data_IF_731243258572
#
_entry.id   IF_731243258572
#
_cell.length_a   1.000
_cell.length_b   1.000
_cell.length_c   1.000
_cell.angle_alpha   90.00
_cell.angle_beta   90.00
_cell.angle_gamma   90.00
#
_symmetry.space_group_name_H-M   'P 1'
#
loop_
_entity.id
_entity.type
_entity.pdbx_description
1 polymer ?
#
# COMPACT_ATOMS: atom_id res chain seq x y z
N UNK A 1 41.46 65.84 15.41
CA UNK A 1 42.61 66.12 16.39
C UNK A 1 43.39 66.71 15.85
N UNK A 2 43.16 68.34 15.12
CA UNK A 2 44.11 68.88 14.85
C UNK A 2 43.91 70.01 15.81
N UNK A 3 43.24 70.36 17.21
CA UNK A 3 43.18 71.36 18.13
C UNK A 3 43.53 71.33 19.31
N UNK A 4 44.63 70.15 19.60
CA UNK A 4 45.38 70.23 20.63
C UNK A 4 46.86 69.78 20.65
N UNK A 5 47.31 70.51 19.02
CA UNK A 5 48.48 70.34 18.82
C UNK A 5 49.17 72.03 18.61
N UNK A 6 48.28 72.94 18.83
CA UNK A 6 48.25 74.27 18.90
C UNK A 6 48.25 74.87 19.87
N UNK A 7 48.00 74.39 21.35
CA UNK A 7 48.25 74.80 22.52
C UNK A 7 49.25 75.00 23.24
N UNK A 8 50.49 73.45 22.49
CA UNK A 8 51.40 73.03 23.13
C UNK A 8 53.23 73.69 22.59
N UNK A 9 52.59 74.18 21.37
CA UNK A 9 53.46 74.99 20.55
C UNK A 9 53.20 76.83 20.56
N UNK A 10 52.13 77.00 21.11
CA UNK A 10 51.90 78.31 22.23
C UNK A 10 52.90 78.73 23.16
N UNK A 11 52.96 77.63 24.20
CA UNK A 11 53.70 77.83 25.51
C UNK A 11 55.29 77.86 25.66
N UNK A 12 55.65 78.11 24.35
CA UNK A 12 57.39 77.91 24.31
C UNK A 12 57.81 78.63 23.38
N UNK A 13 57.34 79.66 22.99
CA UNK A 13 57.89 80.97 22.38
C UNK A 13 57.73 82.44 23.49
N UNK A 14 57.17 82.08 24.30
CA UNK A 14 57.31 83.32 25.23
C UNK A 14 57.74 83.30 26.67
N UNK A 15 59.46 82.46 26.62
CA UNK A 15 59.35 82.47 27.70
C UNK A 15 61.06 82.97 27.83
N UNK A 16 61.99 84.09 26.54
CA UNK A 16 63.15 84.87 26.73
C UNK A 16 63.45 85.71 26.85
N UNK A 17 62.80 86.44 27.97
CA UNK A 17 62.34 87.89 28.09
C UNK A 17 62.27 88.04 29.71
N UNK A 18 63.08 88.96 30.02
CA UNK A 18 62.78 89.47 31.59
C UNK A 18 63.66 88.25 31.94
N UNK A 19 65.16 88.62 32.29
CA UNK A 19 66.05 88.69 33.62
C UNK A 19 67.39 89.19 32.69
N UNK A 20 67.20 90.59 32.76
CA UNK A 20 68.72 90.68 32.61
C UNK A 20 69.11 92.68 32.26
N UNK A 21 67.56 93.05 32.23
CA UNK A 21 67.15 94.34 31.81
C UNK A 21 67.21 95.33 33.31
N UNK A 22 67.65 94.88 34.19
CA UNK A 22 67.62 95.39 36.01
C UNK A 22 69.01 95.43 36.38
N UNK A 23 69.81 95.04 35.61
CA UNK A 23 71.56 95.46 36.23
C UNK A 23 72.21 97.16 34.84
N UNK A 24 71.70 97.34 34.07
CA UNK A 24 72.09 98.33 33.69
C UNK A 24 71.83 100.17 33.81
N UNK A 25 70.87 99.88 34.65
CA UNK A 25 69.61 101.29 35.13
C UNK A 25 70.89 102.00 36.19
N UNK A 26 71.71 100.94 37.35
CA UNK A 26 72.26 101.40 38.52
C UNK A 26 73.42 101.90 37.88
N UNK A 27 73.99 101.71 36.30
CA UNK A 27 75.34 102.35 36.29
C UNK A 27 74.98 103.99 35.13
N UNK A 28 74.19 104.47 35.53
CA UNK A 28 73.83 105.53 34.97
C UNK A 28 73.30 106.44 35.88
N UNK A 29 73.38 106.68 37.23
CA UNK A 29 73.34 107.13 38.11
C UNK A 29 74.51 107.58 39.15
N UNK A 30 75.16 107.22 38.37
CA UNK A 30 76.57 107.57 39.39
C UNK A 30 77.42 108.49 38.55
N UNK A 31 77.57 109.18 37.60
CA UNK A 31 78.26 109.86 36.49
C UNK A 31 77.84 111.37 37.09
N UNK A 32 76.66 111.71 37.67
CA UNK A 32 76.16 112.96 37.64
C UNK A 32 76.45 113.80 39.11
N UNK A 33 77.31 113.19 40.11
CA UNK A 33 77.79 113.95 41.39
C UNK A 33 79.22 114.27 41.31
N UNK A 34 79.95 114.78 40.23
CA UNK A 34 81.26 115.09 40.42
C UNK A 34 81.85 115.86 39.83
N UNK A 35 80.92 117.16 39.71
CA UNK A 35 81.48 118.43 39.19
C UNK A 35 80.53 119.05 40.66
N UNK A 36 81.36 120.02 41.60
CA UNK A 36 82.66 120.41 41.49
C UNK A 36 82.45 120.54 43.56
N UNK A 37 83.66 120.80 44.16
CA UNK A 37 84.41 121.45 45.15
C UNK A 37 86.09 120.81 45.31
N UNK A 38 86.62 122.19 45.10
CA UNK A 38 88.30 122.47 44.87
C UNK A 38 88.27 122.36 46.58
N UNK A 39 89.76 122.03 47.38
CA UNK A 39 89.84 122.68 48.52
C UNK A 39 90.24 121.49 49.78
N UNK A 40 91.56 121.09 49.45
CA UNK A 40 93.01 120.65 50.40
C UNK A 40 92.56 120.06 51.87
N UNK A 41 94.04 119.50 51.84
CA UNK A 41 93.77 118.28 52.80
C UNK A 41 93.19 117.38 53.82
N UNK A 42 93.80 115.95 53.50
CA UNK A 42 93.12 114.92 53.84
C UNK A 42 93.59 113.44 53.76
N UNK A 43 94.53 113.12 53.35
CA UNK A 43 95.28 111.81 52.94
C UNK A 43 95.04 110.80 53.63
N UNK A 44 94.46 110.64 54.96
CA UNK A 44 94.16 109.85 55.58
C UNK A 44 93.08 109.06 56.16
N UNK A 45 92.53 108.77 55.09
CA UNK A 45 90.59 108.46 55.82
C UNK A 45 90.23 107.37 54.82
N UNK A 46 90.67 107.68 53.27
CA UNK A 46 90.51 106.65 51.94
C UNK A 46 90.83 105.69 52.05
N UNK A 47 91.97 105.26 53.11
CA UNK A 47 92.59 103.51 52.63
C UNK A 47 92.05 102.81 53.71
N UNK A 48 91.13 103.58 54.64
CA UNK A 48 90.09 102.35 55.21
C UNK A 48 88.90 101.65 54.51
N UNK A 49 88.43 102.18 53.70
CA UNK A 49 87.52 101.85 52.63
C UNK A 49 87.68 101.08 51.82
N UNK A 50 88.78 101.62 50.81
CA UNK A 50 89.60 100.39 49.76
C UNK A 50 89.58 99.20 50.59
N UNK A 51 89.60 98.77 51.60
CA UNK A 51 90.01 97.70 52.31
C UNK A 51 88.79 96.53 52.51
N UNK A 52 87.75 97.66 52.88
CA UNK A 52 86.52 97.02 53.21
C UNK A 52 85.98 96.74 51.37
N UNK A 53 86.02 97.30 50.56
CA UNK A 53 86.00 97.10 49.33
C UNK A 53 86.28 95.65 48.68
N UNK A 54 87.44 95.68 48.80
CA UNK A 54 88.52 94.69 48.23
C UNK A 54 88.42 93.13 49.96
N UNK A 55 87.56 93.40 50.30
CA UNK A 55 86.90 92.01 51.34
C UNK A 55 85.29 91.53 50.95
N UNK A 56 85.03 92.73 50.48
CA UNK A 56 83.48 92.24 49.75
C UNK A 56 83.51 91.67 48.61
N UNK A 57 84.46 92.73 47.69
CA UNK A 57 84.68 91.82 45.97
C UNK A 57 85.47 90.32 46.08
N UNK A 58 85.93 90.22 47.77
CA UNK A 58 86.68 88.97 47.27
C UNK A 58 85.42 87.83 48.09
N UNK A 59 84.39 88.05 48.65
CA UNK A 59 83.81 86.96 48.70
C UNK A 59 82.56 87.23 48.15
N UNK A 60 82.00 88.30 47.48
CA UNK A 60 80.96 88.03 46.03
C UNK A 60 81.82 87.29 44.93
N UNK A 61 82.64 87.18 44.70
CA UNK A 61 83.72 86.33 43.87
C UNK A 61 83.88 84.98 44.33
N UNK A 62 84.00 84.70 45.81
CA UNK A 62 83.59 83.24 46.16
C UNK A 62 82.06 82.67 45.96
N UNK A 63 81.51 83.30 46.13
CA UNK A 63 80.10 83.27 46.08
C UNK A 63 79.50 82.82 44.48
N UNK A 64 80.03 83.79 43.30
CA UNK A 64 80.17 83.55 42.18
C UNK A 64 80.40 82.73 41.64
N UNK A 65 81.48 81.83 41.80
CA UNK A 65 82.08 80.72 41.50
C UNK A 65 81.50 79.10 42.02
N UNK A 66 81.41 79.67 43.53
CA UNK A 66 80.00 78.73 44.36
C UNK A 66 78.81 78.35 43.40
N UNK A 67 77.82 79.56 43.03
CA UNK A 67 76.91 79.30 42.62
C UNK A 67 77.36 78.81 40.71
N UNK A 68 78.60 79.12 40.36
CA UNK A 68 78.64 78.39 39.04
C UNK A 68 78.79 77.28 39.25
N UNK A 69 79.40 76.79 40.01
CA UNK A 69 79.76 75.30 40.53
C UNK A 69 78.45 74.40 40.50
N UNK A 70 77.55 75.33 41.29
CA UNK A 70 76.25 74.69 41.25
C UNK A 70 75.35 74.55 40.07
N UNK A 71 75.20 75.57 39.47
CA UNK A 71 74.67 75.88 38.36
C UNK A 71 75.34 74.95 37.48
N UNK A 72 76.11 74.50 37.22
CA UNK A 72 77.26 73.65 36.10
C UNK A 72 76.68 72.01 37.03
N UNK A 73 76.61 71.73 37.83
CA UNK A 73 75.95 70.43 38.82
C UNK A 73 75.00 70.23 38.44
N UNK A 74 73.87 71.19 38.33
CA UNK A 74 72.46 71.17 38.50
C UNK A 74 72.05 70.93 36.67
N UNK A 75 72.87 72.00 36.05
CA UNK A 75 72.66 71.47 34.40
C UNK A 75 73.03 70.39 34.17
N UNK A 76 74.27 69.43 34.34
CA UNK A 76 74.88 68.25 34.42
C UNK A 76 73.66 67.08 35.20
N UNK A 77 73.42 67.15 36.15
CA UNK A 77 72.24 66.44 36.51
C UNK A 77 70.86 66.41 35.84
N UNK A 78 70.45 68.24 35.52
CA UNK A 78 69.41 68.12 34.46
C UNK A 78 69.23 67.01 33.27
N UNK A 79 70.76 67.32 32.59
CA UNK A 79 70.86 66.92 31.30
C UNK A 79 71.09 64.74 31.91
N UNK A 80 71.76 64.76 32.70
CA UNK A 80 71.65 63.16 32.96
C UNK A 80 70.16 62.33 33.16
N UNK A 81 69.29 63.28 33.79
CA UNK A 81 68.01 63.01 34.15
C UNK A 81 67.09 63.18 33.17
N UNK A 82 67.79 63.73 32.15
CA UNK A 82 66.78 64.08 30.96
C UNK A 82 67.25 62.75 29.46
N UNK A 83 68.53 62.53 30.22
CA UNK A 83 69.33 61.28 28.87
C UNK A 83 68.43 60.04 29.65
N UNK A 84 68.41 60.08 31.07
CA UNK A 84 67.63 58.60 31.38
C UNK A 84 66.29 58.57 30.79
N UNK A 85 65.47 59.93 31.27
CA UNK A 85 64.04 60.31 30.90
C UNK A 85 63.68 59.95 29.47
N UNK A 86 64.56 60.50 28.62
CA UNK A 86 64.70 59.87 26.87
C UNK A 86 64.59 58.04 26.85
N UNK A 87 66.09 57.72 27.29
CA UNK A 87 65.98 56.62 27.43
C UNK A 87 64.85 55.08 27.45
N UNK A 88 64.51 56.05 28.99
CA UNK A 88 63.01 55.07 29.35
C UNK A 88 62.01 55.24 28.80
N UNK A 89 61.64 56.49 27.88
CA UNK A 89 60.40 56.78 26.55
C UNK A 89 60.99 55.87 25.33
N UNK A 90 62.13 55.91 25.26
CA UNK A 90 62.81 54.84 23.59
C UNK A 90 62.53 53.65 24.16
N UNK A 91 62.91 52.89 25.36
CA UNK A 91 62.01 51.71 26.05
C UNK A 91 60.64 51.61 25.91
N UNK A 92 60.04 52.13 26.43
CA UNK A 92 58.66 52.47 26.52
C UNK A 92 57.71 51.91 25.13
N UNK A 93 57.87 53.49 24.42
CA UNK A 93 57.64 53.03 22.87
C UNK A 93 57.97 51.72 21.65
N UNK A 94 58.89 51.59 22.21
CA UNK A 94 59.48 50.24 21.88
C UNK A 94 59.29 48.74 22.31
N UNK A 95 58.59 48.64 23.69
CA UNK A 95 57.45 47.97 24.13
C UNK A 95 55.99 48.09 23.74
N UNK A 96 55.69 48.97 23.70
CA UNK A 96 54.74 49.49 23.06
C UNK A 96 54.40 49.29 21.44
N UNK A 97 55.42 49.54 20.65
CA UNK A 97 55.35 49.05 19.33
C UNK A 97 55.65 47.52 19.11
N UNK A 98 56.15 46.64 20.05
CA UNK A 98 56.48 45.12 20.09
C UNK A 98 54.98 44.89 20.32
N UNK A 99 53.85 45.19 21.34
CA UNK A 99 52.98 44.42 22.01
C UNK A 99 51.88 45.00 20.77
N UNK A 100 51.83 46.55 20.17
CA UNK A 100 50.98 46.77 19.17
C UNK A 100 51.20 45.64 17.97
N UNK A 101 52.39 45.15 17.89
CA UNK A 101 52.45 44.22 16.42
C UNK A 101 52.16 42.79 17.42
N UNK A 102 52.06 42.68 18.31
CA UNK A 102 52.14 41.53 19.25
C UNK A 102 50.09 41.31 18.71
N UNK A 103 49.39 42.58 19.36
CA UNK A 103 47.99 42.39 19.38
C UNK A 103 47.78 42.46 18.11
N UNK A 104 48.22 42.95 16.64
CA UNK A 104 48.12 42.98 14.95
C UNK A 104 48.08 41.83 14.83
N UNK A 105 48.97 40.97 15.02
CA UNK A 105 49.22 39.66 14.27
C UNK A 105 48.04 38.69 14.81
N UNK A 106 48.27 38.90 16.72
CA UNK A 106 46.89 37.77 16.76
C UNK A 106 45.45 38.41 16.59
N UNK A 107 44.89 39.39 16.28
CA UNK A 107 43.80 39.58 16.14
C UNK A 107 43.59 39.11 14.52
N UNK A 108 44.75 39.51 13.99
CA UNK A 108 44.69 38.98 12.32
C UNK A 108 44.84 37.48 12.29
N UNK A 109 45.33 36.91 13.43
CA UNK A 109 44.92 35.26 13.03
C UNK A 109 44.06 34.52 13.85
N UNK A 110 43.48 35.62 14.91
CA UNK A 110 41.76 34.85 15.03
C UNK A 110 40.93 35.00 13.76
N UNK A 111 40.85 36.68 13.49
CA UNK A 111 39.85 36.83 12.26
C UNK A 111 40.22 35.55 11.25
N UNK A 112 40.89 35.04 10.65
CA UNK A 112 41.18 33.98 9.83
C UNK A 112 40.74 32.75 10.38
N UNK A 113 40.73 32.50 11.64
CA UNK A 113 40.43 31.20 12.11
C UNK A 113 38.85 31.62 12.30
N UNK A 114 38.44 32.72 12.49
CA UNK A 114 36.49 32.89 12.71
C UNK A 114 36.19 32.81 11.31
N UNK A 115 36.66 33.26 10.35
CA UNK A 115 36.19 33.42 9.09
C UNK A 115 36.33 31.68 8.53
N UNK A 116 37.40 30.95 8.67
CA UNK A 116 37.29 29.44 8.79
C UNK A 116 36.23 28.34 8.87
N UNK A 117 36.31 29.17 10.69
CA UNK A 117 35.03 28.12 11.52
C UNK A 117 33.81 28.46 10.60
N UNK A 118 33.88 29.65 10.07
CA UNK A 118 32.50 30.27 9.50
C UNK A 118 32.16 29.93 8.38
N UNK A 119 32.74 29.33 7.61
CA UNK A 119 33.18 28.86 6.63
C UNK A 119 32.65 26.93 6.91
N UNK A 120 33.16 26.44 7.73
CA UNK A 120 32.94 25.33 8.01
C UNK A 120 31.13 25.26 8.38
N UNK A 121 31.12 26.17 9.06
CA UNK A 121 29.52 26.19 9.57
C UNK A 121 28.31 26.03 8.96
N UNK A 122 28.61 26.71 8.02
CA UNK A 122 27.71 27.27 6.46
C UNK A 122 27.99 26.07 5.76
N UNK A 123 29.08 25.22 5.55
CA UNK A 123 29.00 24.42 4.70
C UNK A 123 27.70 23.41 5.60
N UNK A 124 28.62 22.96 6.97
CA UNK A 124 27.71 22.08 7.98
C UNK A 124 26.15 22.28 7.71
N UNK A 125 25.66 23.31 7.85
CA UNK A 125 24.09 24.15 7.27
C UNK A 125 23.55 23.47 6.42
N UNK A 126 24.45 23.74 5.11
CA UNK A 126 23.72 23.57 3.64
C UNK A 126 23.79 21.85 3.71
N UNK A 127 25.04 20.82 4.22
CA UNK A 127 24.53 19.54 4.27
C UNK A 127 23.63 19.14 5.28
N UNK A 128 23.15 19.47 6.50
CA UNK A 128 22.04 19.26 7.09
C UNK A 128 20.64 19.51 6.18
N UNK A 129 20.60 20.99 6.00
CA UNK A 129 19.54 21.03 5.32
C UNK A 129 19.19 20.13 3.66
N UNK A 130 20.22 19.62 3.25
CA UNK A 130 20.54 18.44 2.08
C UNK A 130 19.60 17.37 2.93
N UNK A 131 20.23 16.67 3.82
CA UNK A 131 19.87 15.55 4.58
C UNK A 131 18.61 15.38 5.26
N UNK A 132 18.07 17.02 5.46
CA UNK A 132 16.80 17.22 6.02
C UNK A 132 15.83 16.83 4.87
N UNK A 133 15.85 17.59 3.77
CA UNK A 133 14.82 17.72 2.31
C UNK A 133 15.56 15.82 1.59
N UNK A 134 16.46 15.47 1.62
CA UNK A 134 16.26 13.66 1.51
C UNK A 134 15.36 13.12 2.62
N UNK A 135 15.50 12.89 4.14
CA UNK A 135 14.68 12.56 4.80
C UNK A 135 13.24 12.60 4.55
N UNK A 136 12.84 13.92 4.12
CA UNK A 136 11.54 14.21 4.15
C UNK A 136 10.90 13.77 2.71
N UNK A 137 11.64 13.77 1.81
CA UNK A 137 11.52 13.34 0.57
C UNK A 137 10.84 11.65 0.37
N UNK A 138 12.16 10.67 1.35
CA UNK A 138 12.48 9.57 1.60
C UNK A 138 10.83 8.99 2.40
N UNK A 139 10.14 10.01 3.36
CA UNK A 139 9.00 9.52 4.11
C UNK A 139 8.07 9.71 3.36
N UNK A 140 8.16 10.88 2.60
CA UNK A 140 6.80 10.64 1.45
C UNK A 140 6.94 9.92 0.66
N UNK A 141 7.70 9.47 0.27
CA UNK A 141 7.91 7.96 -0.78
C UNK A 141 7.32 6.78 0.37
N UNK A 142 7.47 6.71 1.60
CA UNK A 142 7.59 5.56 2.09
C UNK A 142 6.11 5.25 2.29
N UNK A 143 5.36 6.46 2.88
CA UNK A 143 3.78 6.86 3.00
C UNK A 143 3.17 6.52 1.69
N UNK A 144 3.71 7.12 0.84
CA UNK A 144 2.47 6.59 -0.35
C UNK A 144 2.96 5.30 -0.62
N UNK A 145 4.16 4.43 -0.34
CA UNK A 145 3.94 3.01 -0.33
C UNK A 145 3.35 2.25 0.72
N UNK A 146 3.36 3.06 1.09
CA UNK A 146 2.64 1.87 3.14
C UNK A 146 0.97 2.37 2.17
N UNK A 147 0.35 3.46 2.03
CA UNK A 147 -1.15 3.37 1.32
C UNK A 147 -1.77 2.90 0.26
N UNK A 148 -0.29 2.61 -0.46
CA UNK A 148 -0.49 1.84 -1.84
C UNK A 148 -0.87 -0.06 -1.70
N UNK A 149 0.02 0.20 -0.68
CA UNK A 149 0.21 -1.62 0.31
C UNK A 149 -0.91 -1.86 0.96
N UNK A 150 -1.53 -0.58 2.22
CA UNK A 150 -2.84 -1.10 2.69
C UNK A 150 -4.34 -0.91 1.79
N UNK A 151 -4.12 -0.52 0.66
CA UNK A 151 -5.21 -0.32 -0.91
C UNK A 151 -5.09 -1.34 -1.37
N UNK A 152 -4.23 -1.97 -1.47
CA UNK A 152 -3.82 -3.38 -2.09
C UNK A 152 -4.50 -4.12 -1.48
N UNK A 153 -3.63 -4.38 -0.19
CA UNK A 153 -4.50 -5.49 1.02
C UNK A 153 -5.59 -5.35 1.39
N UNK A 154 -6.73 -4.42 0.98
CA UNK A 154 -7.59 -4.00 1.26
C UNK A 154 -8.52 -4.93 -0.46
N UNK A 155 -7.98 -4.64 -1.23
CA UNK A 155 -8.86 -5.40 -2.43
C UNK A 155 -8.41 -6.47 -2.79
N UNK A 156 -7.56 -7.62 -2.11
CA UNK A 156 -7.14 -8.72 -2.08
C UNK A 156 -7.93 -9.38 -0.88
N UNK A 157 -8.03 -8.80 0.55
CA UNK A 157 -8.84 -8.73 1.69
C UNK A 157 -10.15 -8.95 1.76
N UNK A 158 -10.94 -8.00 1.31
CA UNK A 158 -12.42 -8.16 1.03
C UNK A 158 -12.99 -9.20 1.17
N UNK A 159 -13.74 -8.96 2.94
CA UNK A 159 -14.62 -10.31 3.30
C UNK A 159 -15.20 -10.68 2.28
N UNK A 160 -15.51 -12.16 2.15
CA UNK A 160 -16.88 -12.81 0.93
C UNK A 160 -17.99 -12.69 1.56
N UNK A 161 -19.20 -11.96 0.58
CA UNK A 161 -20.49 -11.36 0.83
C UNK A 161 -21.69 -12.80 1.50
N UNK A 162 -20.73 -14.01 1.31
CA UNK A 162 -21.85 -14.89 1.53
C UNK A 162 -20.91 -16.20 2.08
N UNK A 163 -21.39 -17.09 2.88
CA UNK A 163 -20.78 -17.99 3.42
C UNK A 163 -20.92 -18.82 2.98
N UNK A 164 -20.04 -20.19 3.32
CA UNK A 164 -20.29 -21.52 2.69
C UNK A 164 -21.58 -22.09 2.56
N UNK A 165 -22.23 -21.90 4.48
CA UNK A 165 -23.55 -22.20 4.48
C UNK A 165 -24.40 -21.95 3.73
N UNK A 166 -24.48 -20.78 3.25
CA UNK A 166 -25.39 -20.10 2.42
C UNK A 166 -25.72 -20.78 1.06
N UNK A 167 -24.39 -20.95 0.82
CA UNK A 167 -24.11 -21.90 -0.78
C UNK A 167 -24.83 -23.19 -0.63
N UNK A 168 -24.44 -24.03 0.85
CA UNK A 168 -24.99 -25.19 0.19
C UNK A 168 -26.22 -25.55 0.55
N UNK A 169 -26.93 -24.31 1.72
CA UNK A 169 -28.58 -24.59 1.59
C UNK A 169 -28.91 -23.90 0.47
N UNK A 170 -28.51 -23.12 -0.44
CA UNK A 170 -29.19 -22.73 -2.17
C UNK A 170 -29.11 -23.72 -2.57
N UNK A 171 -27.76 -24.82 -2.94
CA UNK A 171 -28.15 -26.03 -3.70
C UNK A 171 -29.19 -26.97 -3.37
N UNK A 172 -29.39 -26.75 -2.00
CA UNK A 172 -29.92 -28.14 -1.21
C UNK A 172 -31.79 -27.44 -1.38
N UNK A 173 -31.98 -26.27 -1.37
CA UNK A 173 -33.24 -25.64 -1.61
C UNK A 173 -33.67 -25.90 -3.44
N UNK A 174 -32.73 -25.56 -4.12
CA UNK A 174 -32.47 -25.63 -5.54
C UNK A 174 -33.22 -27.35 -5.47
N UNK A 175 -32.70 -28.39 -5.23
CA UNK A 175 -32.78 -29.69 -5.61
C UNK A 175 -34.52 -29.89 -5.29
N UNK A 176 -35.06 -29.47 -3.97
CA UNK A 176 -36.06 -29.54 -3.63
C UNK A 176 -36.91 -28.73 -4.29
N UNK A 177 -36.68 -27.47 -4.97
CA UNK A 177 -37.32 -27.02 -6.40
C UNK A 177 -38.06 -27.69 -7.01
N UNK A 178 -36.89 -28.56 -7.70
CA UNK A 178 -36.47 -28.86 -8.82
C UNK A 178 -37.60 -30.67 -8.36
N UNK A 179 -37.64 -31.38 -7.04
CA UNK A 179 -38.42 -32.74 -6.90
C UNK A 179 -39.76 -32.09 -6.76
N UNK A 180 -39.88 -30.94 -6.29
CA UNK A 180 -41.36 -30.29 -6.17
C UNK A 180 -41.88 -30.03 -7.85
N UNK A 181 -41.31 -29.25 -8.91
CA UNK A 181 -41.57 -29.46 -9.83
C UNK A 181 -41.90 -30.75 -10.50
N UNK A 182 -40.81 -31.46 -10.37
CA UNK A 182 -40.95 -32.47 -11.06
C UNK A 182 -42.56 -33.29 -10.60
N UNK A 183 -42.54 -33.73 -9.36
CA UNK A 183 -44.03 -34.21 -9.25
C UNK A 183 -45.51 -33.14 -9.64
N UNK A 184 -45.66 -31.60 -9.34
CA UNK A 184 -46.25 -30.93 -9.79
C UNK A 184 -46.89 -31.41 -11.46
N UNK A 185 -45.51 -31.91 -11.95
CA UNK A 185 -45.58 -31.72 -13.37
C UNK A 185 -45.98 -33.39 -14.02
N UNK A 186 -45.58 -34.44 -13.04
CA UNK A 186 -46.15 -36.15 -13.34
C UNK A 186 -47.49 -35.95 -13.11
N UNK A 187 -47.98 -35.43 -12.12
CA UNK A 187 -49.25 -35.21 -11.21
C UNK A 187 -50.22 -34.58 -12.09
N UNK A 188 -49.81 -33.72 -13.31
CA UNK A 188 -50.24 -33.50 -13.78
C UNK A 188 -50.84 -33.85 -15.34
N UNK A 189 -49.71 -35.08 -15.28
CA UNK A 189 -49.62 -35.87 -16.89
C UNK A 189 -50.96 -35.83 -17.42
N UNK A 190 -50.96 -35.37 -18.53
CA UNK A 190 -52.77 -35.65 -19.39
C UNK A 190 -52.24 -36.63 -20.98
N UNK A 191 -52.94 -37.82 -20.93
CA UNK A 191 -52.50 -38.87 -22.35
C UNK A 191 -52.81 -37.85 -23.36
N UNK A 192 -51.83 -37.25 -24.48
CA UNK A 192 -52.09 -37.06 -25.59
C UNK A 192 -52.76 -38.17 -26.79
N UNK A 193 -53.22 -37.22 -27.79
CA UNK A 193 -53.57 -38.15 -28.95
C UNK A 193 -52.64 -38.70 -29.66
N UNK A 194 -52.74 -40.01 -29.60
CA UNK A 194 -51.62 -40.87 -30.14
C UNK A 194 -51.05 -40.28 -31.32
N UNK A 195 -52.09 -39.59 -32.49
CA UNK A 195 -51.41 -38.84 -33.93
C UNK A 195 -50.62 -38.13 -34.26
N UNK A 196 -50.07 -37.65 -33.17
CA UNK A 196 -48.53 -36.62 -33.32
C UNK A 196 -47.51 -37.30 -32.67
N UNK A 197 -47.14 -38.06 -32.49
CA UNK A 197 -45.49 -38.93 -31.93
C UNK A 197 -45.09 -38.86 -33.60
N UNK A 198 -44.16 -37.50 -34.11
CA UNK A 198 -43.03 -37.66 -34.75
C UNK A 198 -41.85 -38.17 -34.18
N UNK A 199 -41.16 -38.53 -34.71
CA UNK A 199 -39.54 -39.37 -34.50
C UNK A 199 -38.65 -38.27 -34.16
N UNK A 200 -38.96 -37.23 -34.75
CA UNK A 200 -37.63 -35.51 -33.94
C UNK A 200 -38.06 -35.84 -32.63
N UNK A 201 -38.69 -35.57 -31.62
CA UNK A 201 -38.71 -35.23 -30.32
C UNK A 201 -38.00 -36.61 -29.70
N UNK A 202 -37.85 -37.73 -30.07
CA UNK A 202 -36.94 -38.58 -29.05
C UNK A 202 -35.83 -38.73 -29.65
N UNK A 203 -35.05 -38.21 -30.78
CA UNK A 203 -33.76 -37.35 -30.49
C UNK A 203 -33.61 -36.41 -30.17
N UNK A 204 -34.39 -35.84 -29.84
CA UNK A 204 -33.64 -34.59 -28.39
C UNK A 204 -33.87 -34.76 -27.20
N UNK A 205 -35.08 -36.13 -26.89
CA UNK A 205 -35.03 -36.55 -25.48
C UNK A 205 -33.60 -37.53 -25.24
N UNK A 206 -33.28 -38.12 -26.37
CA UNK A 206 -31.78 -38.76 -25.99
C UNK A 206 -31.18 -37.53 -25.86
N UNK A 207 -30.87 -36.45 -26.36
CA UNK A 207 -29.59 -35.71 -26.02
C UNK A 207 -30.27 -35.30 -24.45
N UNK A 208 -30.85 -35.21 -23.99
CA UNK A 208 -31.28 -34.56 -22.42
C UNK A 208 -31.46 -35.83 -21.74
N UNK A 209 -31.83 -36.78 -21.53
CA UNK A 209 -31.61 -38.02 -20.44
C UNK A 209 -30.83 -39.29 -20.70
N UNK A 210 -30.45 -39.49 -22.03
CA UNK A 210 -29.29 -40.19 -22.98
C UNK A 210 -30.53 -41.61 -23.41
N UNK A 211 -29.96 -42.32 -24.06
CA UNK A 211 -30.24 -43.35 -24.86
C UNK A 211 -31.46 -44.63 -24.13
N UNK A 212 -31.09 -45.09 -23.12
CA UNK A 212 -31.63 -45.63 -22.10
C UNK A 212 -33.01 -45.47 -21.95
N UNK A 213 -33.01 -43.85 -21.03
CA UNK A 213 -33.91 -43.25 -20.32
C UNK A 213 -35.01 -42.95 -21.28
N UNK A 214 -34.56 -42.36 -22.40
CA UNK A 214 -35.42 -42.02 -23.42
C UNK A 214 -36.50 -43.30 -24.39
N UNK A 215 -35.73 -44.37 -24.52
CA UNK A 215 -36.38 -45.49 -24.99
C UNK A 215 -37.11 -45.95 -23.74
N UNK A 216 -37.17 -46.00 -22.63
CA UNK A 216 -37.96 -46.66 -21.55
C UNK A 216 -38.88 -46.12 -21.30
N UNK A 217 -38.46 -44.17 -21.10
CA UNK A 217 -40.15 -43.15 -21.89
C UNK A 217 -40.81 -43.39 -22.99
N UNK A 218 -40.71 -43.89 -24.06
CA UNK A 218 -41.28 -44.39 -24.91
C UNK A 218 -41.68 -45.35 -25.32
N UNK A 219 -41.43 -46.53 -24.47
CA UNK A 219 -42.08 -47.83 -24.60
C UNK A 219 -43.01 -48.32 -23.50
N UNK A 220 -42.73 -47.44 -21.94
CA UNK A 220 -43.66 -47.83 -21.31
C UNK A 220 -44.93 -47.57 -21.17
N UNK A 221 -45.50 -48.52 -21.12
CA UNK A 221 -47.43 -48.76 -21.45
C UNK A 221 -47.93 -47.52 -20.94
N UNK A 222 -48.03 -47.31 -19.52
CA UNK A 222 -49.17 -46.37 -19.14
C UNK A 222 -48.34 -45.32 -18.15
N UNK A 223 -47.86 -44.20 -18.57
CA UNK A 223 -47.55 -43.22 -17.55
C UNK A 223 -48.52 -42.59 -16.89
N UNK A 224 -49.89 -42.92 -16.79
CA UNK A 224 -50.85 -41.97 -15.84
C UNK A 224 -50.83 -43.33 -14.66
N UNK A 225 -50.64 -44.69 -14.82
CA UNK A 225 -50.84 -45.16 -13.89
C UNK A 225 -49.67 -45.34 -12.84
N UNK A 226 -48.64 -45.33 -13.72
CA UNK A 226 -47.10 -45.10 -13.13
C UNK A 226 -46.38 -44.07 -13.51
N UNK A 227 -45.81 -42.97 -12.53
CA UNK A 227 -45.20 -41.81 -13.22
C UNK A 227 -43.45 -42.36 -12.63
N UNK A 228 -43.13 -43.44 -12.36
CA UNK A 228 -41.65 -43.29 -11.73
C UNK A 228 -40.57 -42.98 -13.43
N UNK A 229 -41.11 -43.52 -14.17
CA UNK A 229 -40.16 -42.75 -15.37
C UNK A 229 -40.61 -42.06 -15.64
N UNK A 230 -41.36 -41.41 -15.97
CA UNK A 230 -41.73 -39.91 -16.08
C UNK A 230 -41.17 -38.99 -15.47
N UNK A 231 -41.44 -39.17 -13.84
CA UNK A 231 -40.51 -37.81 -13.17
C UNK A 231 -39.36 -38.39 -13.23
N UNK A 232 -38.56 -39.75 -13.36
CA UNK A 232 -36.98 -39.75 -13.68
C UNK A 232 -36.85 -38.98 -14.81
N UNK A 233 -37.60 -38.97 -15.85
CA UNK A 233 -37.10 -38.20 -16.87
C UNK A 233 -37.30 -36.75 -16.83
N UNK A 234 -38.47 -36.36 -16.02
CA UNK A 234 -37.98 -34.94 -15.54
C UNK A 234 -36.85 -34.39 -14.84
N UNK A 235 -36.69 -35.59 -13.64
CA UNK A 235 -35.70 -35.34 -12.84
C UNK A 235 -34.53 -34.52 -13.44
N UNK A 236 -34.50 -35.46 -14.31
CA UNK A 236 -32.96 -35.61 -15.12
C UNK A 236 -32.92 -34.47 -16.18
N UNK A 237 -33.63 -33.96 -16.71
CA UNK A 237 -33.92 -32.97 -17.90
C UNK A 237 -33.72 -31.68 -16.66
N UNK A 238 -34.32 -31.41 -15.93
CA UNK A 238 -34.26 -30.12 -14.85
C UNK A 238 -32.95 -30.18 -13.90
N UNK A 239 -32.53 -31.16 -13.71
CA UNK A 239 -31.27 -31.45 -12.98
C UNK A 239 -29.98 -30.88 -14.26
N UNK A 240 -29.99 -31.17 -15.48
CA UNK A 240 -29.04 -31.53 -16.19
C UNK A 240 -29.06 -30.17 -16.89
N UNK A 241 -30.46 -29.41 -16.96
CA UNK A 241 -30.48 -27.69 -17.50
C UNK A 241 -29.42 -26.49 -16.08
N UNK A 242 -30.06 -26.89 -14.78
CA UNK A 242 -29.50 -26.27 -14.18
C UNK A 242 -28.42 -26.70 -13.64
N UNK A 243 -27.34 -27.87 -13.98
CA UNK A 243 -26.31 -28.22 -13.92
C UNK A 243 -25.73 -26.89 -15.16
N UNK A 244 -26.10 -27.21 -16.16
CA UNK A 244 -25.43 -26.82 -17.27
C UNK A 244 -25.40 -25.23 -17.06
N UNK A 245 -26.54 -24.52 -16.71
CA UNK A 245 -26.70 -22.97 -16.60
C UNK A 245 -25.73 -22.70 -15.45
N UNK A 246 -25.18 -23.28 -14.11
CA UNK A 246 -24.33 -23.17 -13.09
C UNK A 246 -23.10 -23.18 -13.29
N UNK A 247 -22.55 -24.05 -14.47
CA UNK A 247 -21.50 -24.37 -15.02
C UNK A 247 -21.04 -23.23 -15.85
N UNK A 248 -22.06 -22.89 -17.01
CA UNK A 248 -21.46 -22.21 -18.10
C UNK A 248 -20.92 -20.58 -17.72
N UNK A 249 -20.00 -20.30 -18.16
CA UNK A 249 -19.25 -19.35 -18.48
C UNK A 249 -20.08 -18.04 -18.53
N UNK A 250 -20.71 -18.14 -19.85
CA UNK A 250 -21.55 -17.28 -19.88
C UNK A 250 -22.81 -17.58 -20.62
N UNK A 251 -23.98 -17.12 -20.07
CA UNK A 251 -25.34 -17.72 -20.57
C UNK A 251 -25.95 -17.64 -22.07
N UNK A 252 -25.30 -17.06 -22.29
CA UNK A 252 -25.70 -16.73 -23.91
C UNK A 252 -25.04 -17.47 -25.09
N UNK A 253 -24.19 -18.14 -24.07
CA UNK A 253 -23.05 -19.16 -25.20
C UNK A 253 -22.37 -20.31 -24.00
N UNK A 254 -23.30 -21.01 -23.71
CA UNK A 254 -23.23 -21.89 -22.36
C UNK A 254 -22.39 -23.17 -22.99
N UNK A 255 -21.95 -23.10 -24.24
CA UNK A 255 -21.42 -24.56 -24.97
C UNK A 255 -19.79 -24.13 -24.85
N UNK A 256 -19.25 -22.45 -24.90
CA UNK A 256 -18.45 -22.14 -24.93
C UNK A 256 -17.37 -22.30 -23.86
N UNK A 257 -16.10 -23.24 -23.62
CA UNK A 257 -15.20 -23.59 -22.81
C UNK A 257 -13.88 -22.40 -22.82
N UNK A 258 -14.04 -21.36 -23.55
CA UNK A 258 -13.13 -20.57 -23.70
C UNK A 258 -12.63 -19.72 -22.78
N UNK A 259 -13.53 -19.40 -21.63
CA UNK A 259 -13.43 -18.94 -20.18
C UNK A 259 -12.91 -19.55 -19.62
N UNK A 260 -13.93 -20.85 -19.42
CA UNK A 260 -13.25 -21.94 -18.46
C UNK A 260 -11.53 -22.45 -18.81
N UNK A 261 -11.41 -22.56 -19.71
CA UNK A 261 -9.71 -22.87 -19.97
C UNK A 261 -8.99 -21.42 -19.80
N UNK A 262 -9.31 -20.38 -20.05
CA UNK A 262 -8.45 -19.47 -19.54
C UNK A 262 -8.06 -18.93 -17.98
N UNK A 263 -9.13 -19.28 -17.43
CA UNK A 263 -9.37 -19.51 -16.05
C UNK A 263 -9.13 -20.50 -15.34
N UNK A 264 -8.95 -21.82 -15.77
CA UNK A 264 -8.32 -22.42 -15.71
C UNK A 264 -6.54 -23.03 -15.35
N UNK A 265 -6.07 -22.31 -16.68
CA UNK A 265 -4.76 -21.55 -16.42
C UNK A 265 -4.34 -20.32 -15.62
N UNK A 266 -5.00 -19.70 -15.59
CA UNK A 266 -5.08 -18.70 -14.40
C UNK A 266 -5.04 -19.81 -13.22
N UNK A 267 -5.79 -20.11 -12.96
CA UNK A 267 -6.05 -21.09 -11.23
C UNK A 267 -4.22 -21.82 -10.75
N UNK A 268 -3.60 -22.27 -12.13
CA UNK A 268 -2.30 -22.69 -12.18
C UNK A 268 -1.45 -21.68 -12.31
N UNK A 269 -1.34 -20.62 -12.73
CA UNK A 269 -0.67 -19.76 -12.57
C UNK A 269 -0.52 -18.57 -11.79
N UNK A 270 -1.06 -18.42 -11.36
CA UNK A 270 -1.45 -16.98 -10.22
C UNK A 270 -2.34 -17.81 -9.21
N UNK A 271 -2.42 -16.35 -7.86
CA UNK A 271 -2.90 -17.41 -6.71
C UNK A 271 -4.30 -17.03 -6.86
N UNK A 272 -5.08 -18.07 -5.78
CA UNK A 272 -6.08 -17.81 -5.48
C UNK A 272 -7.36 -16.58 -5.68
N UNK A 273 -6.56 -15.51 -4.94
CA UNK A 273 -7.21 -14.48 -4.81
C UNK A 273 -7.49 -13.62 -6.39
N UNK A 274 -6.00 -13.55 -7.11
CA UNK A 274 -6.01 -12.84 -8.33
C UNK A 274 -7.31 -13.90 -9.07
N UNK A 275 -6.89 -15.24 -9.62
CA UNK A 275 -8.32 -15.91 -10.06
C UNK A 275 -9.39 -15.70 -9.76
N UNK A 276 -9.36 -15.76 -8.24
CA UNK A 276 -10.99 -15.98 -8.00
C UNK A 276 -11.47 -14.50 -7.97
N UNK A 277 -10.83 -13.44 -7.97
CA UNK A 277 -11.35 -12.06 -8.43
C UNK A 277 -11.26 -11.70 -10.07
N UNK A 278 -10.57 -12.24 -10.72
CA UNK A 278 -10.86 -12.04 -12.33
C UNK A 278 -12.38 -13.20 -12.69
N UNK A 279 -12.35 -14.44 -12.36
CA UNK A 279 -13.83 -15.09 -11.90
C UNK A 279 -15.08 -13.93 -11.32
N UNK A 280 -14.92 -13.72 -10.47
CA UNK A 280 -15.93 -12.67 -10.01
C UNK A 280 -16.70 -11.44 -10.61
N UNK A 281 -15.41 -10.43 -11.19
CA UNK A 281 -15.32 -9.40 -12.06
C UNK A 281 -16.02 -9.69 -13.80
N UNK A 282 -15.38 -11.12 -14.24
CA UNK A 282 -15.87 -11.95 -15.55
C UNK A 282 -17.37 -12.27 -15.09
N UNK A 283 -18.15 -12.71 -14.09
CA UNK A 283 -19.73 -12.54 -13.54
C UNK A 283 -20.23 -11.28 -13.47
N UNK A 284 -19.64 -10.25 -12.89
CA UNK A 284 -19.98 -9.15 -12.68
C UNK A 284 -20.88 -8.49 -13.82
N UNK A 285 -19.87 -8.12 -14.67
CA UNK A 285 -19.77 -7.11 -15.66
C UNK A 285 -20.85 -8.65 -16.81
N UNK A 286 -21.16 -9.27 -16.88
CA UNK A 286 -21.89 -10.12 -17.60
C UNK A 286 -23.24 -9.51 -18.16
N UNK A 287 -23.77 -9.76 -19.67
CA UNK A 287 -24.64 -8.93 -20.02
C UNK A 287 -26.32 -9.34 -18.79
N UNK A 288 -26.76 -8.36 -18.95
CA UNK A 288 -27.90 -8.82 -17.95
C UNK A 288 -29.09 -9.06 -18.66
N UNK A 289 -29.22 -9.10 -20.41
CA UNK A 289 -30.08 -9.41 -21.32
C UNK A 289 -29.76 -10.35 -22.50
N UNK A 290 -30.58 -11.07 -23.07
CA UNK A 290 -29.93 -11.38 -24.78
C UNK A 290 -30.06 -10.57 -25.35
N UNK A 291 -29.72 -10.60 -26.77
CA UNK A 291 -29.85 -10.02 -27.83
C UNK A 291 -31.21 -9.30 -28.15
N UNK A 292 -32.40 -10.12 -27.66
CA UNK A 292 -33.57 -9.24 -27.71
C UNK A 292 -34.40 -8.33 -26.72
N UNK A 293 -33.16 -7.99 -25.88
CA UNK A 293 -33.87 -7.40 -24.38
C UNK A 293 -34.48 -8.18 -23.62
N UNK A 294 -34.60 -9.36 -23.52
CA UNK A 294 -35.39 -10.14 -22.51
C UNK A 294 -34.39 -10.06 -21.33
N UNK A 295 -34.86 -10.61 -20.24
CA UNK A 295 -33.95 -10.71 -19.00
C UNK A 295 -34.17 -12.57 -19.14
N UNK A 296 -32.77 -13.03 -18.78
CA UNK A 296 -31.68 -14.00 -19.04
C UNK A 296 -33.09 -15.02 -18.00
N UNK A 297 -33.55 -14.65 -17.17
CA UNK A 297 -34.86 -15.58 -16.12
C UNK A 297 -36.04 -15.99 -16.93
N UNK A 298 -36.37 -14.98 -17.96
CA UNK A 298 -37.11 -15.44 -19.06
C UNK A 298 -37.10 -16.24 -19.71
N UNK A 299 -36.02 -16.20 -20.82
CA UNK A 299 -35.69 -16.72 -21.51
C UNK A 299 -34.91 -18.40 -21.21
N UNK A 300 -34.17 -18.24 -20.08
CA UNK A 300 -34.23 -19.48 -19.20
C UNK A 300 -35.11 -20.57 -19.32
N UNK A 301 -36.28 -19.96 -18.41
CA UNK A 301 -37.84 -20.39 -18.19
C UNK A 301 -38.54 -20.83 -19.23
N UNK A 302 -38.20 -20.20 -20.16
CA UNK A 302 -39.13 -20.75 -21.83
C UNK A 302 -38.09 -21.61 -22.27
N UNK A 303 -36.73 -22.04 -22.35
CA UNK A 303 -36.10 -22.90 -22.11
C UNK A 303 -36.04 -24.20 -21.89
N UNK A 304 -36.52 -24.10 -20.33
CA UNK A 304 -36.76 -25.04 -19.41
C UNK A 304 -37.83 -25.72 -20.25
N UNK A 305 -39.10 -24.93 -19.80
CA UNK A 305 -40.54 -25.06 -20.45
C UNK A 305 -40.13 -25.85 -21.60
N UNK A 306 -39.52 -25.61 -22.69
CA UNK A 306 -39.35 -26.49 -23.94
C UNK A 306 -38.88 -27.41 -23.77
N UNK A 307 -37.79 -28.02 -23.03
CA UNK A 307 -37.22 -29.07 -22.54
C UNK A 307 -38.63 -29.83 -22.16
N UNK A 308 -39.06 -29.46 -21.47
CA UNK A 308 -40.63 -30.62 -20.94
C UNK A 308 -40.89 -31.05 -21.52
N UNK A 309 -41.42 -30.04 -22.28
CA UNK A 309 -42.79 -30.28 -23.59
C UNK A 309 -41.75 -31.41 -24.59
N UNK A 310 -40.50 -31.37 -24.60
CA UNK A 310 -40.08 -32.31 -25.49
C UNK A 310 -40.40 -34.17 -24.58
N UNK A 311 -40.06 -33.93 -23.33
CA UNK A 311 -40.02 -35.03 -22.21
C UNK A 311 -41.57 -35.28 -22.30
N UNK A 312 -42.40 -34.39 -22.27
CA UNK A 312 -44.21 -35.18 -22.35
C UNK A 312 -44.42 -35.77 -23.50
N UNK A 313 -44.25 -34.91 -25.28
CA UNK A 313 -44.39 -35.61 -26.38
C UNK A 313 -44.14 -37.36 -26.27
N UNK A 314 -42.62 -37.20 -26.00
CA UNK A 314 -41.95 -38.80 -25.67
C UNK A 314 -43.23 -39.49 -24.94
N UNK A 315 -43.49 -39.26 -23.82
CA UNK A 315 -44.33 -39.76 -23.21
C UNK A 315 -45.54 -40.66 -23.49
N UNK A 316 -45.74 -39.45 -24.72
CA UNK A 316 -47.03 -39.90 -25.06
C UNK A 316 -47.98 -38.75 -24.79
N UNK A 317 -47.61 -37.78 -24.02
CA UNK A 317 -48.87 -36.51 -23.37
C UNK A 317 -49.00 -35.47 -24.27
N UNK A 318 -49.65 -34.49 -24.08
CA UNK A 318 -50.02 -33.14 -24.72
C UNK A 318 -49.05 -32.85 -25.17
N UNK A 319 -47.68 -32.58 -24.36
CA UNK A 319 -46.76 -31.78 -24.49
C UNK A 319 -46.73 -30.36 -23.77
N UNK A 320 -48.36 -29.93 -23.00
CA UNK A 320 -48.30 -28.49 -22.41
C UNK A 320 -47.56 -28.59 -21.01
N UNK A 321 -46.90 -27.90 -20.89
CA UNK A 321 -46.56 -27.51 -19.13
C UNK A 321 -48.07 -26.56 -18.19
N UNK A 322 -48.21 -27.24 -17.85
CA UNK A 322 -49.18 -26.77 -16.56
C UNK A 322 -48.94 -25.07 -16.23
N UNK A 323 -49.78 -24.25 -16.05
CA UNK A 323 -49.35 -22.88 -15.27
C UNK A 323 -48.57 -23.20 -13.89
N UNK A 324 -49.32 -23.77 -12.99
CA UNK A 324 -48.80 -23.95 -12.00
C UNK A 324 -47.30 -24.76 -11.88
N UNK A 325 -47.03 -25.34 -12.70
CA UNK A 325 -45.78 -25.57 -12.70
C UNK A 325 -44.85 -24.99 -13.52
N UNK A 326 -44.96 -23.68 -14.29
CA UNK A 326 -44.18 -22.68 -14.91
C UNK A 326 -43.86 -21.46 -13.84
N UNK A 327 -44.53 -21.00 -13.11
CA UNK A 327 -44.12 -20.93 -11.83
C UNK A 327 -43.36 -21.15 -11.17
N UNK A 328 -43.19 -22.62 -10.57
CA UNK A 328 -42.69 -23.51 -10.13
C UNK A 328 -41.13 -23.61 -11.10
N UNK A 329 -41.17 -23.68 -12.43
CA UNK A 329 -39.62 -23.79 -13.35
C UNK A 329 -39.14 -22.11 -13.05
N UNK A 330 -39.89 -21.04 -13.20
CA UNK A 330 -39.07 -19.37 -12.81
C UNK A 330 -38.58 -19.42 -12.07
N UNK A 331 -39.00 -19.84 -10.13
CA UNK A 331 -38.52 -19.80 -9.06
C UNK A 331 -36.64 -20.74 -9.31
N UNK A 332 -36.93 -21.89 -9.92
CA UNK A 332 -35.93 -22.71 -10.61
C UNK A 332 -34.85 -21.99 -10.87
N UNK A 333 -35.24 -21.41 -11.70
CA UNK A 333 -34.61 -20.55 -12.84
C UNK A 333 -34.06 -19.59 -11.89
N UNK A 334 -34.34 -18.79 -10.98
CA UNK A 334 -34.10 -17.59 -10.14
C UNK A 334 -32.94 -18.33 -9.22
N UNK A 335 -33.34 -19.04 -8.32
CA UNK A 335 -32.67 -19.54 -7.75
C UNK A 335 -31.53 -20.17 -8.08
N UNK A 336 -31.17 -20.74 -9.15
CA UNK A 336 -30.26 -21.18 -10.12
C UNK A 336 -29.29 -19.60 -10.60
N UNK A 337 -30.25 -18.85 -10.79
CA UNK A 337 -29.09 -17.40 -11.07
C UNK A 337 -28.44 -16.69 -9.78
N UNK A 338 -29.73 -17.08 -9.06
CA UNK A 338 -28.49 -16.41 -7.76
C UNK A 338 -27.53 -17.15 -7.18
N UNK A 339 -27.47 -18.24 -7.07
CA UNK A 339 -26.55 -19.33 -6.52
C UNK A 339 -25.27 -19.23 -7.74
N UNK A 340 -25.76 -19.39 -8.99
CA UNK A 340 -25.04 -18.63 -9.81
C UNK A 340 -24.05 -17.18 -9.64
N UNK A 341 -24.44 -16.63 -9.02
CA UNK A 341 -23.98 -15.23 -8.94
C UNK A 341 -23.28 -15.53 -7.21
N UNK A 342 -24.05 -16.22 -6.37
CA UNK A 342 -23.46 -16.45 -5.02
C UNK A 342 -21.92 -17.11 -5.34
N UNK A 343 -21.70 -17.87 -6.07
CA UNK A 343 -20.35 -18.50 -6.34
C UNK A 343 -19.72 -18.37 -7.35
N UNK A 344 -20.38 -17.56 -7.96
CA UNK A 344 -19.75 -16.81 -9.07
C UNK A 344 -18.98 -15.59 -9.66
N UNK A 345 -19.69 -14.73 -8.33
CA UNK A 345 -19.84 -13.49 -8.24
C UNK A 345 -18.69 -12.90 -6.68
N UNK A 346 -19.57 -13.71 -5.50
CA UNK A 346 -19.70 -12.93 -4.29
C UNK A 346 -18.55 -13.85 -3.55
N UNK A 347 -18.04 -14.89 -3.70
CA UNK A 347 -16.82 -15.49 -3.29
C UNK A 347 -15.55 -15.71 -4.09
N UNK A 348 -14.45 -15.09 -3.54
CA UNK A 348 -13.45 -15.25 -4.27
C UNK A 348 -12.37 -16.22 -3.79
N UNK A 349 -12.15 -16.20 -2.53
CA UNK A 349 -11.60 -17.88 -1.45
C UNK A 349 -11.44 -19.15 -2.32
N UNK A 350 -12.35 -19.42 -2.53
CA UNK A 350 -12.18 -20.77 -2.63
C UNK A 350 -13.31 -20.87 -4.15
N UNK A 351 -13.13 -22.20 -4.99
CA UNK A 351 -13.90 -22.39 -6.20
C UNK A 351 -15.10 -23.56 -6.25
N UNK A 352 -16.21 -22.97 -5.87
CA UNK A 352 -17.57 -24.26 -5.95
C UNK A 352 -18.07 -24.42 -7.21
N UNK A 353 -17.72 -25.75 -7.69
CA UNK A 353 -18.63 -25.72 -8.66
C UNK A 353 -19.65 -27.36 -8.51
N UNK A 354 -20.58 -27.23 -9.29
CA UNK A 354 -21.51 -28.40 -9.46
C UNK A 354 -21.07 -29.74 -10.16
N UNK A 355 -21.89 -30.53 -9.31
CA UNK A 355 -21.07 -32.08 -9.37
C UNK A 355 -22.46 -33.06 -10.08
N UNK A 356 -22.71 -33.91 -11.00
CA UNK A 356 -23.28 -34.58 -11.69
C UNK A 356 -23.34 -35.78 -11.67
N UNK A 357 -23.96 -36.72 -11.62
CA UNK A 357 -23.42 -38.15 -12.17
C UNK A 357 -24.10 -38.32 -13.33
N UNK A 358 -23.25 -38.27 -14.45
CA UNK A 358 -23.44 -38.79 -15.96
C UNK A 358 -23.69 -40.20 -16.24
N UNK A 359 -24.71 -40.31 -17.38
CA UNK A 359 -25.50 -41.64 -17.74
C UNK A 359 -24.40 -42.17 -18.27
N UNK A 360 -24.45 -43.83 -17.87
CA UNK A 360 -23.38 -44.42 -18.19
C UNK A 360 -22.39 -44.69 -16.99
N UNK A 361 -21.56 -43.37 -16.38
CA UNK A 361 -20.74 -43.59 -15.39
C UNK A 361 -21.05 -44.71 -14.41
N UNK A 362 -20.13 -45.11 -13.91
CA UNK A 362 -19.49 -46.00 -12.86
C UNK A 362 -20.21 -45.34 -11.76
N UNK A 363 -21.20 -46.16 -10.67
CA UNK A 363 -21.77 -45.62 -9.22
C UNK A 363 -19.86 -46.16 -8.56
N UNK A 364 -20.09 -44.77 -7.80
CA UNK A 364 -18.70 -44.62 -6.67
C UNK A 364 -19.34 -44.03 -5.65
N UNK A 365 -20.32 -45.11 -4.46
CA UNK A 365 -20.72 -44.40 -3.23
C UNK A 365 -19.65 -43.52 -2.48
N UNK A 366 -18.52 -43.57 -2.80
CA UNK A 366 -17.41 -42.42 -2.04
C UNK A 366 -18.20 -40.83 -2.81
N UNK A 367 -18.75 -40.94 -3.67
CA UNK A 367 -18.75 -39.73 -4.42
C UNK A 367 -20.10 -39.60 -4.53
N UNK A 368 -21.46 -40.60 -5.00
CA UNK A 368 -22.70 -40.33 -5.00
C UNK A 368 -23.11 -41.45 -4.44
N UNK A 369 -24.92 -40.47 -3.90
CA UNK A 369 -25.86 -41.34 -3.37
C UNK A 369 -26.47 -41.80 -4.36
N UNK A 370 -27.13 -43.07 -4.35
CA UNK A 370 -28.44 -43.99 -5.06
C UNK A 370 -30.14 -43.01 -4.13
N UNK A 371 -30.36 -43.13 -4.93
CA UNK A 371 -31.86 -42.26 -4.86
C UNK A 371 -32.44 -43.79 -4.19
N UNK A 372 -32.88 -44.88 -4.99
CA UNK A 372 -32.97 -45.56 -4.38
C UNK A 372 -32.60 -46.79 -3.17
N UNK A 373 -31.82 -46.36 -2.83
CA UNK A 373 -31.03 -47.23 -1.77
C UNK A 373 -32.03 -47.01 0.08
N UNK A 374 -32.57 -48.53 -0.55
CA UNK A 374 -33.34 -48.57 0.63
C UNK A 374 -32.32 -49.66 1.77
N UNK A 375 -31.32 -49.00 2.71
CA UNK A 375 -30.77 -49.62 3.41
C UNK A 375 -29.25 -50.25 2.70
N UNK A 376 -28.66 -50.75 3.36
CA UNK A 376 -27.57 -51.67 2.54
C UNK A 376 -27.73 -52.51 1.48
N UNK A 377 -28.88 -52.11 0.56
CA UNK A 377 -28.48 -52.90 -0.43
C UNK A 377 -27.30 -52.50 -1.58
N UNK A 378 -27.09 -54.26 -1.50
CA UNK A 378 -25.61 -54.34 -2.10
C UNK A 378 -25.85 -54.27 -3.34
N UNK A 379 -25.67 -52.47 -3.97
CA UNK A 379 -25.52 -51.99 -4.96
C UNK A 379 -24.63 -52.83 -5.69
N UNK A 380 -24.76 -53.69 -6.92
CA UNK A 380 -24.12 -54.49 -7.86
C UNK A 380 -22.56 -53.72 -8.01
N UNK A 381 -21.32 -54.77 -8.06
CA UNK A 381 -19.74 -54.13 -8.50
C UNK A 381 -20.26 -53.91 -9.88
N UNK A 382 -19.78 -52.55 -10.53
CA UNK A 382 -20.03 -52.12 -11.68
C UNK A 382 -21.40 -51.96 -12.01
N UNK A 383 -22.42 -51.45 -11.48
CA UNK A 383 -23.58 -50.70 -11.69
C UNK A 383 -23.09 -49.12 -12.12
N UNK A 384 -24.02 -48.84 -13.66
CA UNK A 384 -23.89 -48.30 -14.04
C UNK A 384 -25.08 -47.09 -13.50
N UNK A 385 -24.90 -45.44 -13.60
CA UNK A 385 -26.28 -44.20 -12.84
C UNK A 385 -26.65 -44.27 -14.68
N UNK A 386 -27.63 -44.49 -14.95
CA UNK A 386 -29.25 -44.15 -15.57
C UNK A 386 -29.00 -42.87 -15.83
N UNK A 387 -29.36 -41.85 -14.83
CA UNK A 387 -29.22 -40.30 -14.80
C UNK A 387 -28.62 -39.50 -13.63
N UNK A 388 -28.85 -38.63 -13.82
CA UNK A 388 -28.74 -37.60 -12.23
C UNK A 388 -30.13 -37.55 -12.11
N UNK A 389 -30.13 -36.78 -10.50
CA UNK A 389 -31.34 -36.63 -9.99
C UNK A 389 -31.49 -35.16 -9.20
N UNK A 390 -29.46 -35.48 -8.09
CA UNK A 390 -29.81 -34.15 -6.92
C UNK A 390 -28.45 -33.45 -7.56
N UNK A 391 -28.14 -32.06 -7.68
CA UNK A 391 -26.89 -31.52 -7.95
C UNK A 391 -26.20 -32.08 -6.69
N UNK A 392 -24.65 -32.00 -7.01
CA UNK A 392 -24.23 -31.87 -5.86
C UNK A 392 -22.80 -30.70 -5.60
N UNK A 393 -22.57 -30.28 -4.63
CA UNK A 393 -21.19 -29.27 -4.81
C UNK A 393 -20.01 -29.60 -4.41
N UNK A 394 -19.22 -29.27 -4.87
CA UNK A 394 -17.90 -29.31 -4.31
C UNK A 394 -17.18 -28.17 -3.98
N UNK A 395 -15.90 -28.34 -3.22
CA UNK A 395 -15.39 -26.67 -2.92
C UNK A 395 -13.63 -26.88 -3.29
N UNK A 396 -13.14 -26.50 -3.89
CA UNK A 396 -11.84 -26.47 -4.43
C UNK A 396 -10.98 -25.06 -4.02
N UNK A 397 -9.63 -25.56 -3.10
CA UNK A 397 -9.03 -24.15 -2.57
C UNK A 397 -7.55 -24.45 -3.20
N UNK A 398 -6.75 -23.51 -3.22
CA UNK A 398 -5.32 -23.73 -3.57
C UNK A 398 -4.92 -23.74 -2.07
N UNK A 399 -3.83 -24.58 -2.14
CA UNK A 399 -2.89 -24.43 -0.46
C UNK A 399 -1.49 -24.40 -0.63
N UNK A 400 -0.95 -23.07 -0.22
CA UNK A 400 0.65 -23.06 -0.39
C UNK A 400 1.48 -23.58 0.17
N UNK A 401 1.42 -24.41 -0.27
CA UNK A 401 2.02 -25.90 0.31
C UNK A 401 3.63 -25.45 0.43
N UNK A 402 4.52 -24.24 0.30
CA UNK A 402 5.53 -24.25 0.16
C UNK A 402 6.50 -24.68 -1.06
N UNK A 403 6.08 -24.65 -2.40
CA UNK A 403 6.85 -24.50 -3.08
C UNK A 403 5.62 -25.46 -3.85
N UNK A 404 5.06 -26.51 -3.75
CA UNK A 404 3.98 -27.97 -4.72
C UNK A 404 2.36 -26.81 -4.91
N UNK A 405 1.94 -26.94 -6.03
CA UNK A 405 0.85 -26.35 -6.17
C UNK A 405 -0.37 -27.18 -5.80
N UNK A 406 -0.70 -27.43 -4.76
CA UNK A 406 -1.80 -28.65 -3.90
C UNK A 406 -2.89 -27.79 -4.26
N UNK A 407 -4.07 -28.23 -4.98
CA UNK A 407 -5.38 -27.64 -4.36
C UNK A 407 -5.93 -28.94 -3.56
N UNK A 408 -6.52 -28.69 -2.96
CA UNK A 408 -7.50 -29.46 -1.94
C UNK A 408 -8.94 -29.42 -2.83
N UNK A 409 -9.63 -29.97 -2.59
CA UNK A 409 -10.81 -30.22 -2.95
C UNK A 409 -11.77 -31.48 -2.04
N UNK A 410 -13.06 -30.15 -1.24
CA UNK A 410 -14.03 -30.77 -0.23
C UNK A 410 -15.19 -31.22 -1.38
N UNK A 411 -15.80 -32.34 -0.90
CA UNK A 411 -17.13 -32.43 -1.02
C UNK A 411 -17.92 -32.03 -0.03
N UNK A 412 -19.07 -31.13 -0.41
CA UNK A 412 -19.73 -31.11 0.21
C UNK A 412 -21.43 -30.97 0.08
N UNK A 413 -21.67 -31.67 -0.80
CA UNK A 413 -22.94 -32.18 -1.16
C UNK A 413 -22.93 -33.46 -2.51
N UNK A 414 -23.12 -34.78 -1.82
CA UNK A 414 -23.25 -35.83 -2.88
C UNK A 414 -24.31 -35.76 -3.79
N UNK A 415 -24.10 -35.62 -4.86
CA UNK A 415 -25.14 -35.21 -5.89
C UNK A 415 -25.70 -36.87 -6.13
N UNK A 416 -26.85 -36.86 -6.24
CA UNK A 416 -27.98 -38.29 -6.00
C UNK A 416 -28.13 -39.09 -7.74
N UNK A 417 -28.33 -39.88 -7.73
CA UNK A 417 -28.33 -40.64 -9.10
C UNK A 417 -28.94 -41.74 -8.67
N UNK A 418 -29.53 -42.03 -10.40
CA UNK A 418 -30.75 -43.41 -10.40
C UNK A 418 -29.61 -44.02 -11.13
N UNK A 419 -29.90 -45.50 -10.91
CA UNK A 419 -28.75 -45.95 -11.07
C UNK A 419 -29.76 -47.03 -12.71
N UNK A 420 -28.95 -47.62 -13.30
CA UNK A 420 -29.23 -48.89 -14.70
C UNK A 420 -30.67 -49.81 -13.71
N UNK A 421 -29.90 -50.14 -12.65
CA UNK A 421 -30.39 -51.07 -12.15
C UNK A 421 -32.58 -50.86 -12.08
N UNK A 422 -33.00 -49.77 -12.03
CA UNK A 422 -34.23 -49.17 -12.36
C UNK A 422 -35.03 -49.91 -13.07
N UNK A 423 -34.19 -50.17 -14.75
CA UNK A 423 -34.53 -50.05 -15.88
C UNK A 423 -34.77 -51.75 -15.75
N UNK A 424 -34.03 -52.40 -14.98
CA UNK A 424 -34.01 -53.78 -15.00
C UNK A 424 -35.53 -54.20 -14.03
N UNK A 425 -35.97 -53.51 -13.27
CA UNK A 425 -36.73 -53.71 -12.45
C UNK A 425 -38.35 -53.56 -12.85
N UNK A 426 -38.29 -52.44 -13.48
CA UNK A 426 -39.77 -52.14 -14.32
C UNK A 426 -39.72 -52.79 -15.43
N UNK A 427 -38.74 -53.39 -16.05
CA UNK A 427 -38.39 -54.41 -17.75
C UNK A 427 -39.02 -55.45 -17.13
N UNK A 428 -40.32 -56.52 -16.79
CA UNK A 428 -40.25 -57.65 -16.42
C UNK A 428 -39.35 -58.36 -17.11
N UNK A 429 -38.60 -59.28 -16.42
CA UNK A 429 -37.87 -60.41 -17.07
C UNK A 429 -38.47 -60.90 -18.17
N UNK A 430 -37.72 -61.21 -19.40
CA UNK A 430 -38.21 -62.58 -19.86
C UNK A 430 -37.95 -63.06 -19.45
N UNK A 431 -38.51 -64.14 -18.38
CA UNK A 431 -38.54 -65.39 -18.26
C UNK A 431 -38.97 -66.05 -19.40
N UNK A 432 -37.49 -67.02 -19.42
CA UNK A 432 -37.80 -67.35 -21.13
C UNK A 432 -39.33 -68.82 -20.95
N UNK A 433 -39.50 -68.89 -21.70
CA UNK A 433 -40.78 -69.92 -22.17
C UNK A 433 -39.79 -70.97 -22.20
N UNK A 434 -40.07 -72.09 -21.33
CA UNK A 434 -39.67 -73.10 -20.87
C UNK A 434 -40.44 -73.90 -21.69
N UNK A 435 -40.25 -74.35 -23.06
CA UNK A 435 -40.59 -74.94 -24.19
C UNK A 435 -40.62 -76.35 -23.21
N UNK A 436 -41.65 -76.79 -22.95
CA UNK A 436 -42.54 -78.14 -22.69
C UNK A 436 -42.02 -79.29 -23.56
N UNK A 437 -40.72 -80.11 -23.39
CA UNK A 437 -40.08 -81.18 -23.76
C UNK A 437 -41.07 -82.52 -24.12
N UNK A 438 -41.24 -82.38 -25.52
CA UNK A 438 -42.74 -83.31 -25.97
C UNK A 438 -42.31 -84.86 -25.84
N UNK A 439 -40.88 -85.33 -24.84
CA UNK A 439 -40.47 -86.78 -25.22
C UNK A 439 -40.43 -86.86 -23.51
N UNK A 440 -41.25 -87.31 -22.81
CA UNK A 440 -41.74 -88.39 -21.84
C UNK A 440 -43.04 -89.23 -21.46
N UNK A 441 -43.02 -89.91 -22.39
CA UNK A 441 -44.38 -90.82 -22.65
C UNK A 441 -43.32 -92.58 -22.45
N UNK A 442 -43.24 -92.73 -21.24
CA UNK A 442 -42.99 -94.14 -20.16
C UNK A 442 -43.09 -95.29 -21.56
N UNK A 443 -42.14 -95.67 -21.17
CA UNK A 443 -41.89 -97.24 -21.18
C UNK A 443 -42.20 -97.71 -19.52
N UNK A 444 -42.95 -98.87 -19.49
CA UNK A 444 -42.99 -99.68 -18.26
C UNK A 444 -44.58 -99.17 -17.37
#
# INVERSE_FOLDING_TARGET
>A
MGAAIDTILNFLYLRRSSRASAFKIIFAAALAVTVLAKGLNGHFVAQRTIKRLKKELARARSEEQTIRSHADQEQRQSAAEASKIKAQLARKEEELHQTKQGWSKETASNKQTIEHISRELEQRKRREESYMKERESLQALLETRRLELQEAQSYFQSAEAVSEGDVVRTVSNLNSEVFQAVKAMAESFEAGNAATLNTYPLDEARTLVGEKLSQLLASFPDHQQDTVVLETAFQATMVQFAYSLLSAWYIGNWKEDSMANIYKQMLLSESQSVAGRWRALTYKYQPKSDADGHTWEIRLTQSLQSLLSTINLVARGNGEVPEEVKENLRLIVRTALDLRSMIGEQIVSSNYTMIVGSGGELFAPERMEDVWATGASNVKEGTRVLCPSDLGLQRTEKVDSGGDDTSVTALLIKPKVVLETLVEELLPGDEGESVPNPNSSHDS
#
